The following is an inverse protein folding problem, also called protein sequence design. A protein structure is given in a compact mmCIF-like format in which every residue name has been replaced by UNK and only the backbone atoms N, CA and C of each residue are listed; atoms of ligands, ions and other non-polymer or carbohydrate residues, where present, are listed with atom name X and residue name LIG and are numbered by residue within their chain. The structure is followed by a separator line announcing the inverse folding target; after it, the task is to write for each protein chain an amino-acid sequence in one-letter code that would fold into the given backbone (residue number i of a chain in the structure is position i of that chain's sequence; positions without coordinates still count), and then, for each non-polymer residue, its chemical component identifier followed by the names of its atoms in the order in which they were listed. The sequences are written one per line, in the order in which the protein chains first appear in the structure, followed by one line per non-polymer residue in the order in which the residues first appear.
data_IF_368258108132
#
_entry.id   IF_368258108132
#
_cell.length_a   1.000
_cell.length_b   1.000
_cell.length_c   1.000
_cell.angle_alpha   90.00
_cell.angle_beta   90.00
_cell.angle_gamma   90.00
#
_symmetry.space_group_name_H-M   'P 1'
#
loop_
_entity.id
_entity.type
_entity.pdbx_description
1 polymer ?
#
# COMPACT_ATOMS: atom_id res chain seq x y z
N UNK A 1 70.44 32.46 -15.05
CA UNK A 1 69.40 31.81 -15.27
C UNK A 1 68.55 31.72 -14.06
N UNK A 2 67.10 31.97 -13.55
CA UNK A 2 66.38 31.40 -12.90
C UNK A 2 65.03 31.35 -13.73
N UNK A 3 64.98 30.01 -14.22
CA UNK A 3 63.66 29.07 -14.43
C UNK A 3 62.95 28.28 -13.36
N UNK A 4 63.36 28.19 -12.26
CA UNK A 4 63.00 27.22 -11.26
C UNK A 4 61.88 27.22 -10.24
N UNK A 5 61.60 28.80 -10.16
CA UNK A 5 60.39 28.98 -9.09
C UNK A 5 59.10 28.98 -9.45
N UNK A 6 58.50 28.94 -10.78
CA UNK A 6 56.68 29.34 -11.06
C UNK A 6 55.97 27.81 -11.53
N UNK A 7 57.05 26.93 -11.98
CA UNK A 7 56.34 25.66 -11.63
C UNK A 7 55.88 24.97 -10.52
N UNK A 8 56.55 24.94 -9.48
CA UNK A 8 56.04 24.65 -7.68
C UNK A 8 54.52 25.08 -8.02
N UNK A 9 54.42 26.22 -7.86
CA UNK A 9 53.04 26.99 -7.15
C UNK A 9 51.64 26.55 -8.51
N UNK A 10 52.03 25.77 -9.33
CA UNK A 10 50.51 25.74 -10.02
C UNK A 10 50.38 23.95 -9.45
N UNK A 11 51.63 23.29 -9.04
CA UNK A 11 50.79 22.36 -8.73
C UNK A 11 50.38 21.89 -7.18
N UNK A 12 50.66 23.06 -6.68
CA UNK A 12 49.65 23.06 -5.10
C UNK A 12 48.04 23.66 -5.22
N UNK A 13 48.17 24.38 -6.29
CA UNK A 13 46.40 24.83 -7.11
C UNK A 13 45.63 23.69 -7.38
N UNK A 14 46.40 22.99 -7.89
CA UNK A 14 45.50 22.07 -8.97
C UNK A 14 44.59 20.73 -7.83
N UNK A 15 45.55 20.75 -6.67
CA UNK A 15 45.15 19.42 -5.97
C UNK A 15 44.57 19.72 -4.21
N UNK A 16 44.31 21.04 -4.12
CA UNK A 16 43.08 21.84 -3.61
C UNK A 16 41.75 21.75 -4.56
N UNK A 17 41.46 21.87 -5.55
CA UNK A 17 39.95 21.86 -5.72
C UNK A 17 39.75 21.16 -5.98
N UNK A 18 40.72 19.32 -5.96
CA UNK A 18 40.09 18.27 -6.25
C UNK A 18 39.70 18.09 -5.03
N UNK A 19 39.90 18.15 -4.14
CA UNK A 19 39.45 17.70 -2.12
C UNK A 19 38.05 18.19 -2.54
N UNK A 20 37.83 19.41 -3.16
CA UNK A 20 36.80 20.01 -2.81
C UNK A 20 35.04 19.37 -3.53
N UNK A 21 35.70 18.69 -4.32
CA UNK A 21 34.54 18.05 -5.11
C UNK A 21 34.14 16.59 -4.88
N UNK A 22 34.75 15.89 -3.82
CA UNK A 22 34.56 14.62 -3.03
C UNK A 22 33.14 15.01 -1.25
N UNK A 23 32.85 15.94 -1.36
CA UNK A 23 32.46 16.01 -0.10
C UNK A 23 30.71 16.15 -0.39
N UNK A 24 30.09 15.93 -1.60
CA UNK A 24 28.92 16.52 -2.17
C UNK A 24 27.92 15.18 -2.10
N UNK A 25 28.19 14.15 -1.23
CA UNK A 25 27.70 12.89 -1.33
C UNK A 25 26.97 12.68 0.40
N UNK A 26 26.91 12.91 1.11
CA UNK A 26 26.52 12.72 2.24
C UNK A 26 25.43 13.31 3.16
N UNK A 27 24.23 13.96 2.55
CA UNK A 27 23.00 13.66 2.56
C UNK A 27 21.53 13.81 2.08
N UNK A 28 21.78 12.17 2.01
CA UNK A 28 20.08 11.57 1.62
C UNK A 28 19.22 12.06 2.82
N UNK A 29 18.41 12.74 2.65
CA UNK A 29 17.55 13.23 3.42
C UNK A 29 16.67 11.92 3.99
N UNK A 30 16.84 10.82 3.07
CA UNK A 30 15.96 9.52 3.13
C UNK A 30 17.00 8.84 4.02
N UNK A 31 18.16 8.75 3.91
CA UNK A 31 18.79 8.01 4.95
C UNK A 31 19.61 8.72 6.12
N UNK A 32 18.76 9.92 6.71
CA UNK A 32 19.13 10.53 7.99
C UNK A 32 17.73 10.05 8.57
N UNK A 33 16.60 10.25 8.01
CA UNK A 33 15.09 9.81 8.55
C UNK A 33 14.95 8.48 8.87
N UNK A 34 15.95 7.71 8.15
CA UNK A 34 16.17 6.20 8.32
C UNK A 34 16.96 5.76 10.26
N UNK A 35 18.17 6.82 9.67
CA UNK A 35 18.90 6.87 11.43
C UNK A 35 18.32 7.20 11.99
N UNK A 36 17.31 8.42 12.22
CA UNK A 36 16.63 8.87 13.58
C UNK A 36 16.13 8.15 14.26
N UNK A 37 15.45 6.91 13.67
CA UNK A 37 14.89 5.59 14.60
C UNK A 37 13.84 6.42 15.20
N UNK A 38 12.88 7.48 14.38
CA UNK A 38 11.61 8.14 15.03
C UNK A 38 10.49 7.11 14.78
N UNK A 39 9.86 6.44 15.09
CA UNK A 39 8.59 5.83 15.84
C UNK A 39 7.69 6.11 14.00
N UNK A 40 8.21 6.94 13.31
CA UNK A 40 7.26 7.42 12.40
C UNK A 40 7.05 6.05 11.79
N UNK A 41 5.90 5.46 11.00
CA UNK A 41 5.35 4.35 10.92
C UNK A 41 5.74 4.56 9.44
N UNK A 42 6.46 2.88 8.71
CA UNK A 42 7.15 3.45 8.02
C UNK A 42 6.57 3.65 6.62
N UNK A 43 7.02 4.71 5.53
CA UNK A 43 7.37 4.74 4.34
C UNK A 43 7.87 3.99 3.73
N UNK A 44 7.64 3.30 3.01
CA UNK A 44 8.52 1.92 1.77
C UNK A 44 9.49 3.05 1.32
N UNK A 45 10.37 3.79 0.55
CA UNK A 45 11.12 4.68 0.24
C UNK A 45 10.20 4.39 -1.48
N UNK A 46 10.41 3.46 -1.97
CA UNK A 46 9.76 3.23 -3.46
C UNK A 46 8.06 3.42 -3.56
N UNK A 47 7.21 3.92 -2.36
CA UNK A 47 5.67 4.02 -2.66
C UNK A 47 4.89 2.80 -2.45
N UNK A 48 5.49 1.71 -2.30
CA UNK A 48 5.20 0.61 -2.11
C UNK A 48 3.70 0.44 -1.02
N UNK A 49 4.59 0.94 -0.13
CA UNK A 49 3.57 0.48 1.50
C UNK A 49 3.88 2.45 2.12
N UNK A 50 2.17 2.25 2.00
CA UNK A 50 2.08 3.95 3.18
C UNK A 50 1.01 3.33 4.01
N UNK A 51 1.37 4.15 5.21
CA UNK A 51 0.56 4.20 6.82
C UNK A 51 0.53 5.22 6.92
N UNK A 52 -1.26 5.99 6.88
CA UNK A 52 -1.80 6.94 7.49
C UNK A 52 -1.76 7.43 9.30
N UNK A 53 -1.33 8.03 10.09
CA UNK A 53 -1.65 8.46 10.88
C UNK A 53 -3.30 8.82 11.32
N UNK A 54 -3.46 8.24 12.10
CA UNK A 54 -5.17 8.72 12.68
C UNK A 54 -5.53 9.91 13.01
N UNK A 55 -4.54 11.05 13.22
CA UNK A 55 -5.08 12.31 12.95
C UNK A 55 -4.53 12.89 11.83
N UNK A 56 -3.94 11.95 10.66
CA UNK A 56 -3.57 12.50 9.16
C UNK A 56 -4.48 12.28 8.27
N UNK A 57 -5.36 11.03 8.66
CA UNK A 57 -6.37 10.22 7.63
C UNK A 57 -8.14 11.25 7.38
N UNK A 58 -8.08 11.57 5.84
CA UNK A 58 -8.50 12.02 4.95
C UNK A 58 -10.22 11.75 5.61
N UNK A 59 -11.16 12.52 5.02
CA UNK A 59 -12.85 11.41 5.47
C UNK A 59 -13.11 10.70 5.24
N UNK A 60 -13.84 10.03 5.65
CA UNK A 60 -14.34 8.28 5.08
C UNK A 60 -14.41 8.01 3.51
N UNK A 61 -14.00 7.00 3.19
CA UNK A 61 -14.23 6.62 1.60
C UNK A 61 -15.95 6.06 1.48
N UNK A 62 -17.01 6.70 1.10
CA UNK A 62 -18.08 6.45 0.37
C UNK A 62 -17.79 5.34 -0.70
N UNK A 63 -18.30 4.04 -1.17
CA UNK A 63 -18.21 3.21 -2.02
C UNK A 63 -19.60 2.84 -2.45
N UNK A 64 -20.20 2.14 -2.67
CA UNK A 64 -20.82 1.31 -3.67
C UNK A 64 -20.37 0.15 -4.65
N UNK A 65 -20.96 -1.24 -4.52
CA UNK A 65 -20.70 -2.11 -5.19
C UNK A 65 -21.43 -3.46 -5.59
N UNK A 66 -21.92 -4.06 -6.67
CA UNK A 66 -22.22 -5.31 -6.79
C UNK A 66 -21.78 -6.76 -6.48
N UNK A 67 -21.82 -7.56 -5.49
CA UNK A 67 -21.39 -8.38 -5.40
C UNK A 67 -20.84 -9.31 -6.30
N UNK A 68 -20.52 -10.33 -6.77
CA UNK A 68 -20.34 -11.56 -7.65
C UNK A 68 -21.51 -12.45 -7.66
N UNK A 69 -22.62 -12.74 -6.80
CA UNK A 69 -23.40 -13.04 -5.98
C UNK A 69 -25.08 -12.33 -6.27
N UNK A 70 -24.71 -10.83 -7.23
CA UNK A 70 -26.15 -9.95 -7.43
C UNK A 70 -25.87 -9.24 -5.71
N UNK A 71 -25.67 -9.21 -4.66
CA UNK A 71 -25.89 -8.67 -3.65
C UNK A 71 -25.48 -6.82 -3.85
N UNK A 72 -26.08 -6.01 -3.76
CA UNK A 72 -25.64 -4.75 -3.75
C UNK A 72 -25.13 -4.98 -1.92
N UNK A 73 -24.13 -3.52 -2.63
CA UNK A 73 -23.52 -3.25 -0.56
C UNK A 73 -22.83 -1.73 -1.22
N UNK A 74 -22.84 -1.24 0.22
CA UNK A 74 -22.35 -0.20 0.65
C UNK A 74 -21.09 0.45 1.63
N UNK A 75 -20.87 1.40 1.71
CA UNK A 75 -19.40 1.86 2.61
C UNK A 75 -19.86 1.75 4.08
N UNK A 76 -21.76 1.65 4.18
CA UNK A 76 -22.56 1.67 5.44
C UNK A 76 -21.82 0.38 5.91
N UNK A 77 -22.41 -0.89 4.94
CA UNK A 77 -22.29 -2.35 5.41
C UNK A 77 -21.00 -2.52 6.37
N UNK A 78 -19.69 -2.29 5.72
CA UNK A 78 -18.56 -2.12 6.43
C UNK A 78 -18.49 -0.86 7.86
N UNK A 79 -19.13 -0.16 8.24
CA UNK A 79 -18.75 1.26 9.07
C UNK A 79 -18.56 0.29 10.48
N UNK A 80 -17.74 0.55 11.34
CA UNK A 80 -17.91 -0.07 12.79
C UNK A 80 -17.05 -1.02 12.57
N UNK A 81 -16.24 -1.41 11.07
CA UNK A 81 -15.25 -2.66 11.19
C UNK A 81 -13.99 -2.29 10.69
N UNK A 82 -12.61 -3.02 10.70
CA UNK A 82 -11.89 -2.40 10.27
C UNK A 82 -11.66 -3.30 9.16
N UNK A 83 -11.91 -2.62 7.59
CA UNK A 83 -12.13 -3.41 6.33
C UNK A 83 -10.62 -3.28 5.51
N UNK A 84 -10.06 -4.61 5.32
CA UNK A 84 -9.12 -4.57 3.86
C UNK A 84 -9.78 -5.01 2.30
N UNK A 85 -9.56 -3.71 1.64
CA UNK A 85 -10.10 -3.96 0.51
C UNK A 85 -9.11 -3.97 -0.29
N UNK A 86 -9.46 -5.57 -0.88
CA UNK A 86 -7.86 -5.84 -1.85
C UNK A 86 -8.75 -5.74 -3.99
N UNK A 87 -7.60 -4.88 -4.42
CA UNK A 87 -8.09 -4.43 -6.03
C UNK A 87 -7.11 -5.75 -6.59
N UNK A 88 -8.30 -6.75 -7.75
CA UNK A 88 -7.36 -7.81 -7.97
C UNK A 88 -7.88 -8.04 -9.18
N UNK A 89 -8.10 -9.12 -9.90
CA UNK A 89 -8.39 -9.59 -11.28
C UNK A 89 -7.85 -11.41 -11.37
N UNK A 90 -8.17 -12.32 -11.96
CA UNK A 90 -8.46 -13.74 -12.32
C UNK A 90 -6.74 -14.03 -12.51
N UNK A 91 -6.12 -13.04 -14.17
CA UNK A 91 -5.18 -13.32 -14.69
C UNK A 91 -3.91 -12.86 -14.05
N UNK A 92 -4.25 -11.72 -12.74
CA UNK A 92 -3.06 -11.03 -12.13
C UNK A 92 -2.23 -11.95 -11.64
N UNK A 93 -1.07 -12.26 -12.51
CA UNK A 93 0.17 -12.99 -11.96
C UNK A 93 0.55 -12.60 -10.02
N UNK A 94 1.20 -11.81 -9.83
CA UNK A 94 0.77 -11.44 -7.82
C UNK A 94 -0.24 -11.42 -7.43
N UNK A 95 -1.51 -11.29 -7.75
CA UNK A 95 -2.65 -11.33 -6.98
C UNK A 95 -3.01 -12.88 -6.58
N UNK A 96 -2.35 -13.75 -7.88
CA UNK A 96 -2.71 -15.18 -7.59
C UNK A 96 -1.99 -15.68 -6.37
N UNK A 97 -0.38 -14.86 -6.64
CA UNK A 97 0.55 -15.36 -5.32
C UNK A 97 0.42 -14.58 -3.86
N UNK A 98 -0.57 -13.87 -3.53
CA UNK A 98 -1.19 -13.35 -2.48
C UNK A 98 -2.53 -13.72 -2.09
N UNK A 99 -3.19 -14.80 -3.18
CA UNK A 99 -4.80 -15.04 -2.80
C UNK A 99 -4.56 -15.49 -1.09
N UNK A 100 -4.13 -16.83 -1.10
CA UNK A 100 -3.85 -17.87 0.04
C UNK A 100 -3.56 -16.97 1.48
N UNK A 101 -2.72 -16.12 1.15
CA UNK A 101 -2.05 -14.94 2.78
C UNK A 101 -3.27 -14.11 2.82
N UNK A 102 -4.04 -13.63 1.96
CA UNK A 102 -5.13 -12.88 2.20
C UNK A 102 -6.22 -13.38 2.49
N UNK A 103 -6.56 -15.10 2.35
CA UNK A 103 -7.50 -15.51 2.69
C UNK A 103 -7.03 -16.42 4.31
N UNK A 104 -5.98 -16.52 4.74
CA UNK A 104 -5.33 -16.46 5.82
C UNK A 104 -5.48 -15.49 6.59
N UNK A 105 -5.39 -14.29 6.10
CA UNK A 105 -5.56 -13.34 7.06
C UNK A 105 -7.00 -12.80 7.62
N UNK A 106 -7.77 -13.41 6.55
CA UNK A 106 -9.28 -13.01 6.61
C UNK A 106 -9.69 -13.63 7.63
N UNK A 107 -9.60 -15.34 8.04
CA UNK A 107 -9.54 -16.03 8.93
C UNK A 107 -8.81 -15.92 10.15
N UNK A 108 -7.65 -15.27 10.25
CA UNK A 108 -7.01 -14.32 11.69
C UNK A 108 -7.87 -14.28 12.26
N UNK A 109 -8.18 -12.82 11.57
CA UNK A 109 -8.60 -11.36 12.34
C UNK A 109 -10.39 -11.66 11.88
N UNK A 110 -10.59 -12.58 11.57
CA UNK A 110 -11.86 -13.01 11.64
C UNK A 110 -13.16 -12.56 13.12
N UNK A 111 -12.03 -12.81 14.50
CA UNK A 111 -12.48 -13.01 15.68
C UNK A 111 -12.46 -11.38 15.69
N UNK A 112 -11.67 -10.65 15.53
CA UNK A 112 -11.83 -9.31 15.91
C UNK A 112 -12.88 -8.34 15.19
N UNK A 113 -13.71 -9.56 14.42
CA UNK A 113 -14.62 -8.08 13.47
C UNK A 113 -13.92 -7.67 11.92
N UNK A 114 -12.57 -8.22 11.77
CA UNK A 114 -12.19 -7.48 10.68
C UNK A 114 -12.82 -8.05 9.88
N UNK A 115 -13.53 -7.11 8.35
CA UNK A 115 -14.35 -7.79 7.25
C UNK A 115 -13.20 -7.39 5.69
N UNK A 116 -12.64 -8.34 4.74
CA UNK A 116 -12.39 -8.32 3.81
C UNK A 116 -13.30 -8.24 2.59
N UNK A 117 -12.96 -7.66 1.55
CA UNK A 117 -13.82 -7.01 0.75
C UNK A 117 -12.96 -7.65 -0.67
N UNK A 118 -12.92 -8.09 -1.60
CA UNK A 118 -12.26 -7.94 -2.97
C UNK A 118 -12.67 -6.98 -3.88
N UNK A 119 -12.12 -6.74 -4.74
CA UNK A 119 -12.87 -5.44 -5.54
C UNK A 119 -11.85 -6.10 -6.81
N UNK A 120 -12.85 -6.87 -8.25
CA UNK A 120 -12.49 -7.19 -9.18
C UNK A 120 -12.42 -6.59 -10.17
N UNK A 121 -11.34 -5.99 -11.02
CA UNK A 121 -11.59 -4.97 -12.11
C UNK A 121 -11.74 -5.10 -13.27
N UNK A 122 -11.96 -6.66 -13.59
CA UNK A 122 -11.55 -7.12 -15.33
C UNK A 122 -12.55 -8.36 -15.54
N UNK A 123 -12.80 -9.00 -14.33
CA UNK A 123 -13.38 -10.33 -14.65
C UNK A 123 -15.36 -10.33 -14.45
N UNK A 124 -15.73 -11.56 -14.94
CA UNK A 124 -17.31 -11.71 -14.68
C UNK A 124 -17.67 -12.50 -13.48
N UNK A 125 -18.19 -12.84 -12.87
CA UNK A 125 -18.67 -13.41 -11.75
C UNK A 125 -18.45 -14.75 -12.08
N UNK A 126 -18.36 -15.77 -12.97
CA UNK A 126 -17.92 -17.11 -12.89
C UNK A 126 -16.48 -17.39 -12.74
N UNK A 127 -15.43 -15.89 -13.32
CA UNK A 127 -14.08 -16.24 -12.87
C UNK A 127 -13.64 -15.67 -11.41
N UNK A 128 -14.80 -15.01 -11.26
CA UNK A 128 -14.20 -14.76 -9.62
C UNK A 128 -14.64 -16.21 -8.80
N UNK A 129 -15.90 -16.63 -8.93
CA UNK A 129 -16.16 -18.10 -8.16
C UNK A 129 -14.83 -18.91 -8.56
N UNK A 130 -14.62 -18.97 -9.99
CA UNK A 130 -13.55 -20.21 -10.36
C UNK A 130 -12.03 -19.84 -9.58
N UNK A 131 -11.96 -18.50 -9.50
CA UNK A 131 -10.58 -18.00 -8.44
C UNK A 131 -10.96 -18.48 -7.50
N UNK A 132 -11.86 -17.92 -7.11
CA UNK A 132 -11.92 -18.28 -5.29
C UNK A 132 -12.07 -19.84 -5.02
N UNK A 133 -12.53 -20.97 -5.74
CA UNK A 133 -12.96 -22.12 -5.44
C UNK A 133 -11.30 -22.40 -5.84
N UNK A 134 -10.84 -22.01 -6.74
CA UNK A 134 -8.91 -22.24 -6.50
C UNK A 134 -8.70 -22.24 -5.80
N UNK A 135 -8.05 -20.84 -4.87
CA UNK A 135 -7.27 -20.34 -4.18
C UNK A 135 -8.14 -20.37 -2.48
N UNK A 136 -9.39 -20.83 -2.28
CA UNK A 136 -10.15 -20.99 -0.83
C UNK A 136 -10.58 -19.61 -0.47
N UNK A 137 -11.32 -18.52 -1.47
CA UNK A 137 -11.42 -17.35 -0.80
C UNK A 137 -13.12 -17.89 -0.34
N UNK A 138 -13.43 -17.20 0.78
CA UNK A 138 -14.56 -17.09 1.51
C UNK A 138 -14.87 -15.82 1.53
N UNK A 139 -14.18 -14.71 1.37
CA UNK A 139 -14.79 -13.31 1.80
C UNK A 139 -15.41 -12.53 0.39
N UNK A 140 -16.09 -11.63 0.41
CA UNK A 140 -17.01 -11.58 -1.13
C UNK A 140 -16.20 -10.76 -1.91
N UNK A 141 -16.49 -10.37 -3.30
CA UNK A 141 -15.78 -9.82 -4.02
C UNK A 141 -17.00 -9.15 -5.34
N UNK A 142 -16.49 -7.52 -4.92
CA UNK A 142 -17.34 -6.72 -6.27
C UNK A 142 -16.95 -6.94 -7.04
N UNK A 143 -17.64 -6.62 -8.30
CA UNK A 143 -17.21 -6.47 -9.63
C UNK A 143 -17.70 -5.51 -10.18
N UNK A 144 -16.26 -4.92 -10.44
CA UNK A 144 -16.30 -3.34 -10.53
C UNK A 144 -15.69 -3.26 -12.28
N UNK A 145 -16.18 -3.97 -12.95
CA UNK A 145 -15.23 -4.24 -14.60
C UNK A 145 -16.49 -3.48 -15.26
N UNK A 146 -17.64 -2.87 -14.83
CA UNK A 146 -18.89 -2.35 -15.81
C UNK A 146 -18.78 -0.92 -15.24
N UNK A 147 -18.65 -0.65 -13.82
CA UNK A 147 -19.12 1.05 -13.89
C UNK A 147 -17.88 1.78 -13.09
N UNK A 148 -16.69 1.08 -12.72
CA UNK A 148 -15.45 1.03 -12.02
C UNK A 148 -16.19 2.10 -10.53
N UNK A 149 -17.18 1.98 -10.15
CA UNK A 149 -17.22 2.84 -8.95
C UNK A 149 -16.78 2.84 -7.81
N UNK A 150 -15.95 1.48 -7.78
CA UNK A 150 -15.06 1.18 -6.20
C UNK A 150 -13.48 1.93 -6.89
N UNK A 151 -12.91 1.57 -8.06
CA UNK A 151 -11.71 2.10 -8.70
C UNK A 151 -11.93 3.64 -8.51
N UNK A 152 -13.26 4.36 -8.79
CA UNK A 152 -13.26 5.86 -8.50
C UNK A 152 -13.31 6.42 -7.45
N UNK A 153 -13.91 5.79 -6.13
CA UNK A 153 -14.09 5.87 -5.08
C UNK A 153 -12.66 5.55 -4.09
N UNK A 154 -11.49 4.80 -4.60
CA UNK A 154 -10.43 4.85 -4.27
C UNK A 154 -9.47 6.06 -5.13
N UNK A 155 -10.06 6.64 -6.15
CA UNK A 155 -8.84 7.02 -6.62
C UNK A 155 -8.02 8.11 -6.14
N UNK A 156 -8.18 8.91 -4.82
CA UNK A 156 -7.22 9.93 -4.50
C UNK A 156 -6.40 8.44 -3.55
N UNK A 157 -6.81 7.58 -3.30
CA UNK A 157 -5.66 6.95 -2.57
C UNK A 157 -4.47 5.57 -3.24
N UNK A 158 -5.47 4.85 -4.39
CA UNK A 158 -4.67 4.04 -6.07
C UNK A 158 -4.55 4.85 -7.22
N UNK A 159 -3.52 4.44 -7.52
CA UNK A 159 -3.59 4.83 -9.09
C UNK A 159 -5.03 3.91 -9.90
N UNK A 160 -5.48 4.58 -11.06
CA UNK A 160 -6.40 3.93 -11.85
C UNK A 160 -5.58 2.46 -11.97
N UNK A 161 -6.24 1.39 -12.30
CA UNK A 161 -5.08 0.01 -12.76
C UNK A 161 -3.75 -0.24 -11.88
N UNK A 162 -3.63 0.15 -10.40
CA UNK A 162 -2.73 -0.27 -9.87
C UNK A 162 -3.31 -1.84 -9.07
N UNK A 163 -3.01 -2.57 -9.59
CA UNK A 163 -2.98 -4.09 -9.53
C UNK A 163 -2.35 -5.07 -9.26
N UNK A 164 -2.28 -5.91 -8.10
CA UNK A 164 -2.74 -5.68 -6.92
C UNK A 164 -2.52 -4.27 -5.92
N UNK A 165 -3.78 -4.48 -5.42
CA UNK A 165 -3.46 -3.30 -4.03
C UNK A 165 -4.09 -3.33 -3.01
N UNK A 166 -3.87 -3.32 -1.65
CA UNK A 166 -4.60 -3.44 -0.59
C UNK A 166 -4.63 -2.26 -0.12
N UNK A 167 -5.85 -2.13 0.67
CA UNK A 167 -6.14 -1.05 1.62
C UNK A 167 -6.94 -1.64 2.69
N UNK A 168 -6.10 -0.86 3.84
CA UNK A 168 -6.83 -0.96 5.05
C UNK A 168 -7.52 -0.06 5.25
N UNK A 169 -8.67 0.27 5.93
CA UNK A 169 -10.06 0.98 6.41
C UNK A 169 -9.87 0.75 8.10
N UNK A 170 -9.79 1.85 8.35
CA UNK A 170 -10.38 1.87 9.82
C UNK A 170 -11.80 2.03 10.16
N UNK A 171 -12.50 1.76 11.57
CA UNK A 171 -13.85 1.40 11.61
C UNK A 171 -14.28 2.52 11.39
N UNK A 172 -14.22 3.54 11.15
CA UNK A 172 -14.71 5.06 10.23
C UNK A 172 -14.77 4.89 9.29
N UNK A 173 -14.04 4.01 8.53
CA UNK A 173 -14.01 3.88 6.60
C UNK A 173 -12.77 4.75 6.46
N UNK A 174 -12.50 5.33 7.16
CA UNK A 174 -10.55 6.34 6.72
C UNK A 174 -9.62 5.14 6.16
N UNK A 175 -8.96 5.47 5.36
CA UNK A 175 -7.55 4.64 4.81
C UNK A 175 -6.66 4.86 6.08
N UNK A 176 -6.26 3.77 6.81
CA UNK A 176 -5.50 3.68 7.70
C UNK A 176 -3.84 2.72 7.09
N UNK A 177 -3.92 2.67 6.03
CA UNK A 177 -3.00 2.10 4.91
C UNK A 177 -3.27 1.69 3.62
N UNK A 178 -1.90 1.69 2.74
CA UNK A 178 -2.08 0.69 1.55
C UNK A 178 -0.79 0.46 1.14
N UNK A 179 -1.06 -0.61 0.41
CA UNK A 179 0.09 -1.71 -0.28
C UNK A 179 -0.06 -1.33 -2.11
N UNK A 180 0.96 -1.53 -2.47
CA UNK A 180 0.86 -1.43 -3.56
C UNK A 180 1.64 -2.49 -4.47
N UNK A 181 1.18 -3.40 -5.39
CA UNK A 181 1.57 -4.71 -5.51
C UNK A 181 1.64 -5.87 -4.61
N UNK A 182 2.20 -6.86 -4.87
CA UNK A 182 1.67 -7.47 -3.85
C UNK A 182 2.38 -7.58 -2.71
N UNK A 183 1.50 -8.09 -1.93
CA UNK A 183 1.32 -7.65 -0.61
C UNK A 183 2.41 -9.28 0.59
N UNK A 184 3.36 -8.31 0.77
CA UNK A 184 3.70 -9.35 2.20
C UNK A 184 2.51 -9.78 3.64
N UNK A 185 2.63 -11.32 3.64
CA UNK A 185 1.80 -11.76 4.80
C UNK A 185 1.99 -10.92 5.73
N UNK A 186 3.48 -10.99 6.58
CA UNK A 186 3.92 -10.39 7.95
C UNK A 186 3.02 -8.75 7.63
N UNK A 187 3.51 -7.96 6.54
CA UNK A 187 3.07 -7.01 6.38
C UNK A 187 1.52 -6.61 6.51
N UNK A 188 0.89 -7.44 5.76
CA UNK A 188 -1.02 -7.43 5.86
C UNK A 188 -1.13 -7.65 7.34
N UNK A 189 -0.55 -8.31 8.12
CA UNK A 189 -0.92 -9.19 9.24
C UNK A 189 -0.86 -7.61 10.18
N UNK A 190 0.93 -7.22 10.44
CA UNK A 190 0.57 -5.92 11.07
C UNK A 190 -0.20 -4.74 10.91
N UNK A 191 -0.28 -4.34 9.48
CA UNK A 191 -1.19 -3.48 9.02
C UNK A 191 -2.98 -3.53 10.08
N UNK A 192 -3.22 -4.60 9.82
CA UNK A 192 -4.62 -5.30 9.77
C UNK A 192 -4.10 -4.67 11.65
N UNK A 193 -3.46 -5.91 12.46
CA UNK A 193 -3.82 -5.66 13.54
C UNK A 193 -3.26 -4.24 14.48
N UNK A 194 -2.52 -3.68 13.76
CA UNK A 194 -2.36 -1.99 14.28
C UNK A 194 -3.54 -1.22 14.61
N UNK A 195 -4.50 -1.43 13.15
CA UNK A 195 -5.33 -1.06 13.08
C UNK A 195 -6.61 -1.43 13.63
N UNK A 196 -6.53 -2.59 14.14
CA UNK A 196 -7.34 -3.27 15.32
C UNK A 196 -7.22 -2.61 16.50
N UNK A 197 -6.10 -2.47 17.11
CA UNK A 197 -5.72 -1.89 18.49
C UNK A 197 -6.08 -0.57 18.69
N UNK A 198 -6.40 0.29 17.68
CA UNK A 198 -6.44 1.58 17.92
C UNK A 198 -7.98 1.66 18.01
N UNK A 199 -8.14 2.77 19.27
CA UNK A 199 -9.17 3.08 19.76
C UNK A 199 -10.58 3.42 18.96
N UNK A 200 -11.35 3.09 18.95
CA UNK A 200 -12.73 2.94 19.04
C UNK A 200 -13.00 4.55 18.85
N UNK A 201 -13.28 5.82 17.74
CA UNK A 201 -13.55 6.77 17.84
C UNK A 201 -14.66 7.05 18.03
#
# INVERSE_FOLDING_TARGET
MPVRRRTVLSAVASTALAALALTGCTQDPLAAEFRAGDNKRYIAGDGTFTEVRLADRAAPVDFSGTLADGTEITSADYRGSVTVVNFWYAECPPCRLEAKDLQAASEEHAPDGVKFLGVNTRDQAPNVDSFDSTYGITYPSVLDVEDTSMQLAFAGTIAPNAVPATIVLDRQGRVASRVLGQIDPGVLRTLVSDTVAEPAG
#
